data_IF_158498406145
#
_entry.id   IF_158498406145
#
_cell.length_a   1.000
_cell.length_b   1.000
_cell.length_c   1.000
_cell.angle_alpha   90.00
_cell.angle_beta   90.00
_cell.angle_gamma   90.00
#
_symmetry.space_group_name_H-M   'P 1'
#
loop_
_entity.id
_entity.type
_entity.pdbx_description
1 polymer ?
#
# COMPACT_ATOMS: atom_id res chain seq x y z
N UNK A 1 6.76 4.43 20.49
CA UNK A 1 7.70 5.75 20.84
C UNK A 1 8.89 5.54 20.27
N UNK A 2 9.12 5.83 18.76
CA UNK A 2 10.25 5.92 18.18
C UNK A 2 10.07 7.67 17.96
N UNK A 3 11.07 8.31 18.49
CA UNK A 3 11.36 9.67 18.34
C UNK A 3 11.12 10.29 17.08
N UNK A 4 10.11 11.05 16.58
CA UNK A 4 10.23 12.01 15.40
C UNK A 4 11.46 12.64 15.76
N UNK A 5 12.67 12.17 15.41
CA UNK A 5 13.61 13.10 15.55
C UNK A 5 13.61 14.77 14.43
N UNK A 6 12.47 15.38 14.69
CA UNK A 6 12.64 17.05 14.49
C UNK A 6 11.53 17.69 15.06
N UNK A 7 12.03 18.56 16.02
CA UNK A 7 11.76 19.30 17.22
C UNK A 7 10.63 19.99 16.61
N UNK A 8 10.24 20.51 15.27
CA UNK A 8 9.21 21.14 15.02
C UNK A 8 7.82 20.46 15.35
N UNK A 9 7.10 21.73 16.18
CA UNK A 9 5.54 21.83 16.32
C UNK A 9 5.06 21.52 15.44
N UNK A 10 4.37 20.33 15.08
CA UNK A 10 3.41 20.07 14.01
C UNK A 10 2.40 21.31 14.29
N UNK A 11 2.37 21.81 12.65
CA UNK A 11 1.40 22.69 12.53
C UNK A 11 -0.05 22.24 13.40
N UNK A 12 -0.66 23.07 13.67
CA UNK A 12 -2.32 23.24 14.01
C UNK A 12 -2.85 22.62 12.65
N UNK A 13 -3.72 21.54 12.81
CA UNK A 13 -5.18 21.95 12.09
C UNK A 13 -5.84 22.41 11.66
N UNK A 14 -6.29 23.30 11.07
CA UNK A 14 -7.08 24.82 11.22
C UNK A 14 -8.68 23.64 10.56
N UNK A 15 -9.52 24.62 11.53
CA UNK A 15 -10.95 24.57 11.20
C UNK A 15 -11.75 24.84 9.67
N UNK A 16 -11.10 24.25 8.67
CA UNK A 16 -11.58 24.41 7.46
C UNK A 16 -12.23 23.74 6.69
N UNK A 17 -12.92 23.31 5.44
CA UNK A 17 -13.32 22.28 4.54
C UNK A 17 -12.58 21.45 4.04
N UNK A 18 -12.82 20.09 4.06
CA UNK A 18 -12.00 18.99 3.94
C UNK A 18 -12.01 18.67 2.65
N UNK A 19 -11.33 18.33 1.72
CA UNK A 19 -10.90 17.00 0.68
C UNK A 19 -10.39 16.36 0.95
N UNK A 20 -10.74 15.23 0.42
CA UNK A 20 -10.58 13.55 0.26
C UNK A 20 -10.03 13.21 -1.14
N UNK A 21 -8.58 13.09 -0.92
CA UNK A 21 -7.83 12.49 -2.21
C UNK A 21 -7.71 11.35 -2.34
N UNK A 22 -7.91 10.92 -3.38
CA UNK A 22 -7.44 9.91 -3.80
C UNK A 22 -6.68 9.00 -3.97
N UNK A 23 -5.87 7.33 -4.45
CA UNK A 23 -4.69 7.13 -3.92
C UNK A 23 -3.83 7.99 -5.23
N UNK A 24 -4.13 8.37 -6.18
CA UNK A 24 -3.47 8.30 -7.15
C UNK A 24 -2.93 10.48 -7.13
N UNK A 25 -3.95 11.02 -6.34
CA UNK A 25 -4.00 12.36 -6.17
C UNK A 25 -2.81 12.28 -5.06
N UNK A 26 -3.02 11.66 -4.36
CA UNK A 26 -2.12 11.05 -3.09
C UNK A 26 -0.75 11.22 -3.54
N UNK A 27 0.00 10.74 -4.79
CA UNK A 27 0.97 10.27 -5.49
C UNK A 27 1.14 11.40 -5.24
N UNK A 28 0.28 12.17 -6.45
CA UNK A 28 0.71 13.65 -7.02
C UNK A 28 1.14 14.69 -5.65
N UNK A 29 0.32 14.65 -4.75
CA UNK A 29 0.71 15.40 -3.52
C UNK A 29 1.72 15.48 -3.17
N UNK A 30 2.04 13.80 -2.84
CA UNK A 30 3.78 13.68 -2.13
C UNK A 30 4.75 14.84 -3.48
N UNK A 31 4.52 14.56 -4.62
CA UNK A 31 5.59 14.93 -5.22
C UNK A 31 5.57 16.68 -5.75
N UNK A 32 4.27 17.39 -4.98
CA UNK A 32 3.86 18.74 -4.77
C UNK A 32 4.67 18.93 -3.35
N UNK A 33 4.28 18.28 -2.10
CA UNK A 33 5.03 18.68 -0.97
C UNK A 33 6.80 18.47 -1.18
N UNK A 34 7.05 17.42 -1.63
CA UNK A 34 8.41 17.11 -2.13
C UNK A 34 9.33 18.36 -2.82
N UNK A 35 8.62 19.04 -3.38
CA UNK A 35 9.19 20.09 -4.67
C UNK A 35 9.15 19.56 -5.84
N UNK A 36 9.20 18.59 -6.26
CA UNK A 36 8.77 17.75 -7.85
C UNK A 36 8.17 18.03 -8.85
N UNK A 37 6.74 18.86 -8.68
CA UNK A 37 5.92 19.24 -9.01
C UNK A 37 5.45 20.93 -8.35
N UNK A 38 4.55 21.61 -8.93
CA UNK A 38 4.26 22.81 -8.27
C UNK A 38 2.73 23.13 -9.00
N UNK A 39 1.91 22.09 -9.08
CA UNK A 39 0.57 22.17 -9.12
C UNK A 39 0.04 21.09 -9.33
N UNK A 40 -1.58 20.60 -9.43
CA UNK A 40 -1.94 19.53 -9.73
C UNK A 40 -3.78 20.32 -10.08
N UNK A 41 -4.21 19.44 -11.52
CA UNK A 41 -5.93 19.97 -11.80
C UNK A 41 -6.72 18.99 -10.26
N UNK A 42 -6.38 18.21 -9.29
CA UNK A 42 -7.47 17.87 -8.19
C UNK A 42 -6.67 18.91 -6.96
N UNK A 43 -5.79 19.51 -6.78
CA UNK A 43 -5.52 20.68 -6.05
C UNK A 43 -6.05 22.26 -6.75
N UNK A 44 -6.35 22.23 -7.98
CA UNK A 44 -6.98 23.23 -8.73
C UNK A 44 -8.20 22.87 -8.53
N UNK A 45 -9.15 22.17 -8.44
CA UNK A 45 -10.49 21.73 -8.43
C UNK A 45 -10.73 22.30 -7.03
N UNK A 46 -9.75 21.79 -6.01
CA UNK A 46 -9.84 22.24 -4.44
C UNK A 46 -9.93 23.97 -4.80
N UNK A 47 -8.99 24.51 -5.12
CA UNK A 47 -8.97 25.61 -5.21
C UNK A 47 -9.92 26.64 -5.58
N UNK A 48 -11.09 25.72 -6.37
CA UNK A 48 -12.52 26.25 -7.03
C UNK A 48 -13.62 26.34 -5.95
N UNK A 49 -13.63 25.71 -5.23
CA UNK A 49 -14.54 25.59 -3.91
C UNK A 49 -14.65 27.03 -3.28
N UNK A 50 -15.78 27.36 -3.62
CA UNK A 50 -16.06 28.80 -3.40
C UNK A 50 -16.67 29.36 -1.80
N UNK A 51 -15.43 30.14 -1.14
CA UNK A 51 -15.95 30.82 0.11
C UNK A 51 -14.76 30.39 1.73
N UNK A 52 -13.86 30.15 1.38
CA UNK A 52 -13.26 29.87 2.54
C UNK A 52 -11.44 29.63 2.01
N UNK A 53 -10.85 30.55 2.98
CA UNK A 53 -9.45 31.53 2.45
C UNK A 53 -8.34 29.79 3.02
N UNK A 54 -8.98 28.71 3.20
CA UNK A 54 -7.93 27.38 3.70
C UNK A 54 -9.11 26.39 3.35
N UNK A 55 -8.36 25.60 2.92
CA UNK A 55 -8.86 23.90 2.79
C UNK A 55 -8.00 22.62 3.40
N UNK A 56 -8.50 21.82 4.30
CA UNK A 56 -7.80 20.90 4.44
C UNK A 56 -7.81 19.89 3.88
N UNK A 57 -6.69 19.50 2.78
CA UNK A 57 -6.47 17.80 2.17
C UNK A 57 -5.90 16.85 2.79
N UNK A 58 -7.37 15.70 3.09
CA UNK A 58 -6.65 14.85 3.91
C UNK A 58 -7.14 12.91 3.13
N UNK A 59 -6.56 12.36 3.54
CA UNK A 59 -6.49 10.98 2.82
C UNK A 59 -7.96 10.03 2.40
N UNK A 60 -8.38 9.11 2.45
CA UNK A 60 -9.70 8.56 2.60
C UNK A 60 -10.16 8.22 3.67
N UNK A 61 -8.42 8.13 5.14
CA UNK A 61 -9.42 8.08 6.44
C UNK A 61 -8.86 9.35 7.37
N UNK A 62 -9.67 10.45 5.97
CA UNK A 62 -9.76 11.85 6.93
C UNK A 62 -8.21 11.74 7.81
N UNK A 63 -7.04 11.57 7.61
CA UNK A 63 -6.32 12.03 8.09
C UNK A 63 -5.80 13.25 7.21
N UNK A 64 -5.87 14.33 8.17
CA UNK A 64 -4.79 15.86 7.63
C UNK A 64 -3.09 15.69 7.37
N UNK A 65 -3.26 16.00 5.70
CA UNK A 65 -2.29 15.57 5.29
C UNK A 65 -1.26 17.43 5.00
N UNK A 66 -2.32 18.01 4.26
CA UNK A 66 -1.60 19.44 4.19
C UNK A 66 -2.45 20.78 3.94
N UNK A 67 -2.56 21.39 3.99
CA UNK A 67 -3.31 23.01 3.98
C UNK A 67 -3.24 23.42 2.85
N UNK A 68 -3.92 23.77 2.21
CA UNK A 68 -3.73 24.43 1.21
C UNK A 68 -4.27 26.08 1.30
N UNK A 69 -3.63 26.61 1.27
CA UNK A 69 -3.86 28.24 1.15
C UNK A 69 -4.42 28.92 0.47
N UNK A 70 -5.28 29.90 0.28
CA UNK A 70 -5.24 30.73 -1.08
C UNK A 70 -4.87 32.18 -0.90
N UNK A 71 -3.71 32.46 -1.20
CA UNK A 71 -3.07 33.68 -1.59
C UNK A 71 -3.67 34.05 -2.36
N UNK A 72 -3.91 36.01 -2.28
CA UNK A 72 -4.27 36.90 -3.38
C UNK A 72 -4.11 36.57 -4.57
N UNK A 73 -3.11 35.74 -4.99
CA UNK A 73 -2.59 35.65 -6.45
C UNK A 73 -2.28 34.22 -6.75
N UNK A 74 -1.66 33.85 -7.87
CA UNK A 74 -1.68 32.70 -8.93
C UNK A 74 -0.63 31.49 -8.73
N UNK A 75 -0.45 31.66 -7.36
CA UNK A 75 0.04 30.39 -6.69
C UNK A 75 0.13 30.03 -4.92
N UNK A 76 -0.92 29.10 -4.81
CA UNK A 76 -1.49 29.13 -3.99
C UNK A 76 -0.28 27.90 -2.65
N UNK A 77 -0.12 28.68 -1.52
CA UNK A 77 0.59 27.86 -0.89
C UNK A 77 0.18 26.49 -0.40
N UNK A 78 1.03 25.77 -0.20
CA UNK A 78 0.56 24.33 -0.15
C UNK A 78 1.44 24.28 1.40
N UNK A 79 1.01 23.93 2.70
CA UNK A 79 1.66 24.01 3.43
C UNK A 79 1.44 21.79 4.02
N UNK A 80 2.96 21.57 4.14
CA UNK A 80 2.66 20.24 4.61
C UNK A 80 2.52 20.44 6.02
N UNK A 81 1.45 19.15 6.57
CA UNK A 81 0.88 18.84 8.00
C UNK A 81 1.36 17.24 8.19
N UNK A 82 1.60 16.59 7.35
CA UNK A 82 2.60 15.13 7.09
C UNK A 82 3.40 15.42 5.60
N UNK A 83 4.51 15.75 5.74
CA UNK A 83 5.53 16.12 4.61
C UNK A 83 4.60 14.97 3.31
N UNK A 84 4.91 13.43 3.82
CA UNK A 84 4.61 11.83 3.10
C UNK A 84 3.41 10.99 3.51
N UNK A 85 2.68 10.54 2.49
CA UNK A 85 1.39 9.77 3.04
C UNK A 85 2.01 8.72 3.35
N UNK A 86 1.79 8.07 4.59
CA UNK A 86 1.55 6.68 5.01
C UNK A 86 1.50 5.60 4.26
N UNK A 87 2.51 4.50 4.51
CA UNK A 87 2.15 3.10 3.49
C UNK A 87 2.66 2.48 4.46
N UNK A 88 2.91 1.15 4.20
CA UNK A 88 3.68 -0.25 4.46
C UNK A 88 4.41 -0.90 3.45
N UNK A 89 5.30 -1.50 3.62
CA UNK A 89 6.38 -2.43 3.20
C UNK A 89 7.30 -1.88 2.45
N UNK A 90 8.41 -1.89 1.85
CA UNK A 90 10.03 -1.69 1.70
C UNK A 90 9.80 -0.29 0.58
N UNK A 91 8.57 -0.08 -0.12
CA UNK A 91 8.22 0.83 -0.91
C UNK A 91 8.16 2.43 0.00
N UNK A 92 7.41 2.06 0.72
CA UNK A 92 7.71 2.93 2.22
C UNK A 92 8.44 3.35 3.05
N UNK A 93 9.53 2.57 3.12
CA UNK A 93 10.88 2.93 3.77
C UNK A 93 11.24 4.47 3.33
N UNK A 94 11.16 5.54 4.53
CA UNK A 94 11.54 6.59 4.71
C UNK A 94 13.39 7.17 3.79
N UNK A 95 13.96 5.92 4.20
CA UNK A 95 15.22 5.77 3.80
C UNK A 95 15.49 5.47 2.24
N UNK A 96 14.08 5.02 1.64
CA UNK A 96 14.46 5.03 0.07
C UNK A 96 13.09 6.16 -0.46
N UNK A 97 11.81 5.77 0.29
CA UNK A 97 11.10 7.48 -0.84
C UNK A 97 11.83 8.58 0.02
N UNK A 98 12.53 9.26 -0.65
CA UNK A 98 12.71 10.42 -0.43
C UNK A 98 12.56 11.57 -1.33
N UNK A 99 12.25 12.81 -0.73
CA UNK A 99 11.85 13.80 -2.20
C UNK A 99 12.95 14.77 -2.78
N UNK A 100 12.55 15.42 -3.35
CA UNK A 100 13.84 15.72 -4.39
C UNK A 100 14.54 16.61 -3.91
N UNK A 101 14.14 17.51 -3.06
CA UNK A 101 14.51 18.27 -2.10
C UNK A 101 15.82 17.55 -1.37
N UNK A 102 15.18 16.59 -0.58
CA UNK A 102 15.74 15.74 0.17
C UNK A 102 17.38 14.77 -0.50
N UNK A 103 16.69 13.95 -2.14
CA UNK A 103 17.79 13.88 -2.77
C UNK A 103 19.05 14.78 -3.01
N UNK A 104 18.48 15.58 -3.33
CA UNK A 104 19.44 16.97 -4.16
C UNK A 104 20.53 17.20 -2.74
N UNK A 105 20.10 17.38 -2.07
CA UNK A 105 20.76 17.98 -0.81
C UNK A 105 21.93 16.90 -0.70
N UNK A 106 21.44 15.82 -1.05
CA UNK A 106 22.68 14.60 -0.23
C UNK A 106 23.09 14.36 -1.19
N UNK A 107 23.10 14.74 -2.67
CA UNK A 107 23.83 14.71 -3.68
C UNK A 107 24.71 15.97 -3.79
N UNK A 108 24.51 17.18 -3.66
CA UNK A 108 25.54 18.41 -3.08
C UNK A 108 26.39 18.35 -1.81
N UNK A 109 26.08 17.87 -0.60
CA UNK A 109 26.84 17.61 0.75
C UNK A 109 27.56 16.26 -0.01
N UNK A 110 27.60 15.26 -0.40
CA UNK A 110 28.59 14.21 -1.03
C UNK A 110 29.40 14.44 -2.34
N UNK A 111 29.30 16.13 -3.00
CA UNK A 111 30.09 16.31 -4.46
C UNK A 111 29.57 15.48 -5.48
N UNK A 112 28.61 14.85 -5.25
CA UNK A 112 28.28 13.83 -6.45
C UNK A 112 26.69 14.56 -7.22
N UNK A 113 26.76 16.21 -7.45
CA UNK A 113 25.47 17.30 -7.82
C UNK A 113 25.97 17.56 -9.59
N UNK A 114 27.22 17.48 -9.77
CA UNK A 114 27.36 18.02 -11.07
C UNK A 114 26.48 17.04 -12.50
N UNK A 115 26.82 15.87 -12.09
CA UNK A 115 26.63 14.49 -13.58
C UNK A 115 25.63 13.53 -12.83
N UNK A 116 24.64 13.61 -13.08
CA UNK A 116 23.63 12.41 -12.19
C UNK A 116 22.90 12.06 -13.37
N UNK A 117 23.02 10.96 -13.71
CA UNK A 117 22.18 9.99 -14.49
C UNK A 117 21.53 9.20 -13.68
N UNK A 118 20.38 9.32 -13.94
CA UNK A 118 19.33 8.64 -13.42
C UNK A 118 18.53 7.51 -14.35
N UNK A 119 18.35 6.38 -13.62
CA UNK A 119 18.03 5.05 -14.06
C UNK A 119 16.72 5.02 -14.01
N UNK A 120 15.75 4.70 -14.55
CA UNK A 120 14.00 4.36 -14.11
C UNK A 120 14.37 3.14 -14.53
N UNK A 121 13.65 2.71 -13.18
CA UNK A 121 13.48 0.80 -13.47
C UNK A 121 11.81 0.84 -12.71
N UNK A 122 11.26 0.09 -14.22
CA UNK A 122 9.95 0.43 -14.20
C UNK A 122 9.48 -1.72 -14.24
N UNK A 123 10.52 -1.65 -14.26
CA UNK A 123 10.37 -3.60 -14.99
C UNK A 123 11.79 -4.17 -13.77
N UNK A 124 11.40 -5.81 -13.45
CA UNK A 124 12.45 -6.83 -13.07
C UNK A 124 13.59 -6.80 -13.84
N UNK A 125 14.58 -6.40 -13.33
CA UNK A 125 16.11 -6.05 -14.11
C UNK A 125 16.52 -7.18 -14.29
N UNK A 126 17.79 -7.84 -15.42
CA UNK A 126 17.89 -8.83 -15.72
C UNK A 126 20.08 -8.37 -15.50
N UNK A 127 20.59 -9.96 -15.52
CA UNK A 127 21.99 -9.82 -15.37
C UNK A 127 22.20 -9.28 -16.71
N UNK A 128 21.36 -9.19 -17.82
CA UNK A 128 21.92 -8.66 -19.39
C UNK A 128 22.01 -7.22 -18.96
N UNK A 129 20.57 -6.64 -18.11
CA UNK A 129 20.26 -5.08 -18.12
C UNK A 129 21.59 -4.58 -17.18
N UNK A 130 22.25 -5.26 -16.22
CA UNK A 130 23.73 -4.80 -15.80
C UNK A 130 24.48 -4.44 -16.53
N UNK A 131 24.63 -5.21 -16.83
CA UNK A 131 26.30 -5.19 -18.08
C UNK A 131 25.86 -4.14 -18.87
N UNK A 132 24.82 -3.79 -19.60
CA UNK A 132 24.10 -2.78 -20.51
C UNK A 132 24.59 -1.52 -19.76
N UNK A 133 24.40 -1.30 -18.27
CA UNK A 133 23.70 -0.69 -17.77
C UNK A 133 25.70 0.00 -17.12
N UNK A 134 26.14 -1.23 -16.95
CA UNK A 134 27.58 -0.87 -16.26
C UNK A 134 28.53 -0.37 -17.55
N UNK A 135 28.18 -0.47 -18.67
CA UNK A 135 28.84 -0.28 -19.69
C UNK A 135 28.65 1.21 -20.62
N UNK A 136 27.02 1.64 -20.26
CA UNK A 136 26.45 3.20 -20.13
C UNK A 136 27.02 3.90 -18.97
N UNK A 137 27.28 3.46 -17.59
CA UNK A 137 27.81 3.93 -16.70
C UNK A 137 29.30 4.25 -17.10
N UNK A 138 30.02 3.39 -17.09
CA UNK A 138 31.48 3.32 -17.50
C UNK A 138 31.81 3.98 -19.17
N UNK A 139 30.76 4.23 -19.84
CA UNK A 139 31.15 5.42 -21.01
C UNK A 139 30.18 7.28 -20.55
N UNK A 140 29.94 7.03 -19.57
CA UNK A 140 29.51 8.25 -19.14
C UNK A 140 30.63 9.11 -18.52
N UNK A 141 30.00 10.19 -17.97
CA UNK A 141 30.95 11.37 -17.08
C UNK A 141 30.07 11.71 -15.86
N UNK A 142 29.31 10.92 -15.17
CA UNK A 142 28.03 11.09 -14.75
C UNK A 142 28.71 10.75 -13.12
N UNK A 143 28.70 11.92 -12.15
CA UNK A 143 29.27 11.34 -10.72
C UNK A 143 28.50 10.65 -9.63
N UNK A 144 27.01 10.71 -10.11
CA UNK A 144 26.28 9.52 -9.56
C UNK A 144 25.08 8.64 -10.41
N UNK A 145 24.67 7.70 -9.95
CA UNK A 145 23.48 7.02 -10.04
C UNK A 145 22.39 6.85 -9.57
N UNK A 146 21.37 7.29 -9.56
CA UNK A 146 19.98 7.20 -8.92
C UNK A 146 19.05 6.32 -9.83
N UNK A 147 18.98 5.29 -8.79
CA UNK A 147 18.20 4.39 -9.67
C UNK A 147 16.54 4.42 -9.03
N UNK A 148 15.91 4.78 -9.86
CA UNK A 148 14.34 5.56 -9.68
C UNK A 148 13.52 4.37 -10.05
N UNK A 149 12.72 4.45 -8.93
CA UNK A 149 11.61 3.08 -8.71
C UNK A 149 10.44 3.75 -8.70
N UNK A 150 9.67 3.99 -10.29
CA UNK A 150 8.41 4.72 -9.71
C UNK A 150 7.09 3.58 -9.41
N UNK A 151 6.64 4.07 -8.03
CA UNK A 151 5.95 2.90 -7.11
C UNK A 151 4.09 3.62 -6.84
N UNK A 152 3.25 3.51 -7.64
CA UNK A 152 1.73 3.81 -7.20
C UNK A 152 1.73 3.36 -5.59
N UNK A 153 0.59 3.81 -4.95
CA UNK A 153 0.01 3.40 -3.75
C UNK A 153 -1.22 2.47 -4.53
N UNK A 154 -1.84 2.64 -5.97
CA UNK A 154 -2.76 1.95 -6.17
C UNK A 154 -1.98 1.39 -7.56
N UNK A 155 -2.31 0.01 -7.62
CA UNK A 155 -1.62 -1.15 -8.64
C UNK A 155 -2.36 -0.47 -9.84
N UNK A 156 -1.49 0.38 -11.13
CA UNK A 156 -1.96 0.47 -12.16
C UNK A 156 -2.06 -0.72 -13.06
N UNK A 157 -2.90 -0.53 -14.42
CA UNK A 157 -2.54 -1.75 -15.48
C UNK A 157 -1.04 -1.85 -16.14
N UNK A 158 -0.24 -0.71 -15.93
CA UNK A 158 1.49 -0.98 -16.04
C UNK A 158 2.10 -1.76 -14.96
N UNK A 159 0.81 -2.02 -13.64
CA UNK A 159 1.93 -2.67 -12.71
C UNK A 159 1.63 -4.37 -12.42
N UNK A 160 1.20 -4.54 -13.31
CA UNK A 160 0.47 -5.94 -13.26
C UNK A 160 1.11 -7.04 -12.79
N UNK A 161 2.43 -7.36 -13.29
CA UNK A 161 3.45 -8.46 -13.21
C UNK A 161 4.10 -8.81 -12.17
N UNK A 162 4.44 -7.33 -11.30
CA UNK A 162 5.26 -7.26 -10.05
C UNK A 162 5.11 -5.95 -9.12
N UNK A 163 4.52 -6.35 -7.62
CA UNK A 163 4.30 -4.88 -6.91
C UNK A 163 5.44 -4.35 -6.75
N UNK A 164 4.90 -3.22 -5.69
CA UNK A 164 6.45 -1.88 -5.69
C UNK A 164 7.41 -2.82 -4.83
N UNK A 165 7.29 -3.59 -3.26
CA UNK A 165 8.06 -3.77 -2.59
C UNK A 165 9.12 -5.12 -3.41
N UNK A 166 8.41 -6.05 -3.98
CA UNK A 166 9.35 -7.14 -4.91
C UNK A 166 10.32 -6.24 -5.68
N UNK A 167 9.70 -5.32 -6.57
CA UNK A 167 10.70 -4.68 -7.53
C UNK A 167 11.68 -4.09 -7.13
N UNK A 168 11.26 -3.04 -6.13
CA UNK A 168 12.38 -2.42 -4.78
C UNK A 168 13.40 -3.44 -5.17
N UNK A 169 13.31 -5.07 -4.04
CA UNK A 169 14.18 -5.97 -3.53
C UNK A 169 15.16 -6.08 -5.02
N UNK A 170 14.40 -6.37 -5.65
CA UNK A 170 15.00 -6.86 -7.12
C UNK A 170 16.11 -5.65 -7.66
N UNK A 171 15.65 -4.61 -7.62
CA UNK A 171 16.47 -3.09 -7.62
C UNK A 171 17.84 -2.99 -6.58
N UNK A 172 17.16 -3.81 -5.37
CA UNK A 172 18.36 -3.44 -4.31
C UNK A 172 19.48 -4.38 -4.95
N UNK A 173 18.92 -5.81 -5.52
CA UNK A 173 20.05 -7.25 -5.83
C UNK A 173 20.71 -6.81 -6.72
N UNK A 174 19.86 -5.86 -8.03
CA UNK A 174 20.95 -5.21 -9.00
C UNK A 174 21.78 -4.17 -8.89
N UNK A 175 21.22 -3.13 -7.94
CA UNK A 175 22.44 -2.02 -7.33
C UNK A 175 23.84 -2.83 -6.94
N UNK A 176 23.37 -3.90 -6.24
CA UNK A 176 24.35 -4.22 -5.80
C UNK A 176 25.57 -5.53 -6.71
N UNK A 177 24.39 -5.80 -7.77
CA UNK A 177 25.38 -6.08 -8.76
C UNK A 177 25.97 -5.23 -9.64
N UNK A 178 25.56 -4.22 -9.73
CA UNK A 178 25.99 -2.96 -10.98
C UNK A 178 27.16 -2.36 -9.32
N UNK A 179 26.96 -1.84 -8.41
CA UNK A 179 28.16 -1.27 -7.51
C UNK A 179 29.09 -2.26 -7.26
N UNK A 180 29.28 -4.11 -7.10
CA UNK A 180 30.56 -4.52 -7.06
C UNK A 180 31.64 -4.25 -8.17
N UNK A 181 30.79 -4.26 -9.66
CA UNK A 181 31.75 -3.37 -10.76
C UNK A 181 31.93 -2.63 -11.05
N UNK A 182 31.31 -1.00 -10.13
CA UNK A 182 31.78 0.36 -10.46
C UNK A 182 31.82 0.96 -8.48
N UNK A 183 32.56 0.42 -7.62
CA UNK A 183 32.64 0.90 -6.57
C UNK A 183 32.83 2.06 -6.44
N UNK A 184 33.56 2.98 -7.17
CA UNK A 184 33.94 4.45 -7.12
C UNK A 184 32.75 5.17 -7.52
N UNK A 185 31.14 4.84 -7.83
CA UNK A 185 30.22 5.55 -8.13
C UNK A 185 29.05 4.92 -7.66
N UNK A 186 28.59 6.47 -6.73
CA UNK A 186 27.45 6.04 -5.30
C UNK A 186 26.37 5.88 -6.30
N UNK A 187 25.82 4.54 -6.29
CA UNK A 187 24.25 3.83 -6.54
C UNK A 187 23.45 4.51 -5.73
N UNK A 188 22.09 5.07 -5.79
CA UNK A 188 21.53 5.33 -4.97
C UNK A 188 20.23 5.16 -5.27
N UNK A 189 19.28 4.19 -4.30
CA UNK A 189 17.98 3.64 -4.86
C UNK A 189 16.67 5.14 -4.49
N UNK A 190 15.98 5.44 -5.24
CA UNK A 190 15.26 6.08 -5.39
C UNK A 190 13.25 5.88 -5.24
N UNK A 191 12.47 5.87 -4.35
CA UNK A 191 11.14 5.64 -5.02
C UNK A 191 10.65 6.88 -5.16
N UNK A 192 10.22 7.00 -6.23
CA UNK A 192 9.50 7.57 -6.70
C UNK A 192 7.83 7.45 -6.54
N UNK A 193 6.82 8.43 -6.02
CA UNK A 193 5.49 8.62 -6.33
C UNK A 193 5.08 8.98 -7.40
N UNK A 194 4.51 7.93 -7.91
CA UNK A 194 4.04 8.12 -9.74
C UNK A 194 2.62 7.26 -9.86
N UNK A 195 1.27 8.12 -9.88
CA UNK A 195 0.26 7.65 -9.90
C UNK A 195 0.28 6.46 -11.24
N UNK A 196 -0.93 5.94 -10.81
CA UNK A 196 -1.15 4.69 -11.69
C UNK A 196 -1.96 4.80 -12.90
N UNK A 197 -2.37 6.42 -13.14
CA UNK A 197 -3.23 7.18 -14.91
C UNK A 197 -2.28 7.57 -15.25
N UNK A 198 -1.13 7.27 -14.57
CA UNK A 198 -0.47 8.87 -15.49
C UNK A 198 -0.33 9.97 -15.41
N UNK A 199 -1.11 10.85 -14.78
CA UNK A 199 -1.34 12.08 -15.28
C UNK A 199 -0.93 12.95 -15.92
N UNK A 200 -0.02 12.62 -17.40
CA UNK A 200 0.16 13.21 -18.14
C UNK A 200 1.75 14.08 -17.37
N UNK A 201 2.37 13.23 -16.51
CA UNK A 201 3.71 13.62 -15.62
C UNK A 201 4.58 13.75 -16.67
N UNK A 202 5.83 14.33 -16.33
CA UNK A 202 6.75 14.36 -17.36
C UNK A 202 7.94 13.99 -16.02
N UNK A 203 8.35 12.33 -16.83
CA UNK A 203 9.09 11.70 -15.78
C UNK A 203 10.94 12.43 -15.85
N UNK A 204 11.02 12.77 -16.65
CA UNK A 204 12.13 13.46 -17.36
C UNK A 204 11.90 15.22 -15.99
N UNK A 205 11.21 15.40 -16.36
CA UNK A 205 11.38 17.18 -15.65
C UNK A 205 10.88 16.73 -13.97
N UNK A 206 10.27 16.16 -13.99
CA UNK A 206 10.09 15.42 -12.57
C UNK A 206 11.33 14.90 -12.00
N UNK A 207 12.51 14.37 -12.51
CA UNK A 207 13.92 14.09 -12.09
C UNK A 207 14.38 14.95 -12.67
N UNK A 208 14.50 16.17 -12.95
CA UNK A 208 15.05 17.16 -12.53
C UNK A 208 14.89 17.74 -11.67
N UNK A 209 13.85 17.91 -10.98
CA UNK A 209 13.94 18.25 -9.82
C UNK A 209 14.79 17.68 -8.11
N UNK A 210 15.02 15.98 -8.71
CA UNK A 210 15.51 15.01 -8.13
C UNK A 210 17.33 15.71 -8.52
N UNK A 211 17.58 16.74 -8.94
CA UNK A 211 19.26 16.64 -9.52
C UNK A 211 19.44 16.02 -10.70
N UNK A 212 18.35 14.96 -11.13
CA UNK A 212 19.10 14.47 -12.69
C UNK A 212 19.29 15.40 -13.73
N UNK A 213 20.85 14.76 -14.93
CA UNK A 213 21.33 15.71 -15.93
C UNK A 213 20.89 15.09 -16.68
N UNK A 214 20.59 13.62 -16.57
CA UNK A 214 20.68 12.52 -18.27
C UNK A 214 19.56 11.60 -17.29
N UNK A 215 18.65 11.50 -18.22
CA UNK A 215 17.42 9.82 -18.00
C UNK A 215 17.46 8.85 -18.69
N UNK A 216 18.07 8.00 -18.37
CA UNK A 216 17.20 6.57 -19.40
C UNK A 216 16.84 5.92 -18.69
N UNK A 217 15.98 5.31 -19.36
CA UNK A 217 15.26 3.70 -18.80
C UNK A 217 15.62 2.16 -18.85
N UNK A 218 14.69 1.27 -18.02
CA UNK A 218 15.46 -0.37 -18.48
C UNK A 218 15.14 -0.66 -19.37
N UNK A 219 13.41 -0.50 -20.27
CA UNK A 219 13.20 -0.51 -21.29
C UNK A 219 14.05 0.01 -22.56
N UNK A 220 14.79 1.14 -22.53
CA UNK A 220 15.65 1.83 -23.28
C UNK A 220 16.99 0.84 -23.32
N UNK A 221 17.25 0.27 -22.19
CA UNK A 221 18.43 -0.38 -22.57
C UNK A 221 18.83 -1.81 -23.02
N UNK A 222 17.32 -2.15 -23.02
CA UNK A 222 16.79 -3.67 -23.42
C UNK A 222 17.47 -4.08 -24.71
N UNK A 223 18.07 -4.93 -25.28
CA UNK A 223 18.22 -5.25 -26.30
C UNK A 223 16.54 -6.20 -27.07
N UNK A 224 15.96 -5.96 -28.38
CA UNK A 224 15.41 -7.06 -28.32
C UNK A 224 15.07 -7.91 -28.48
N UNK A 225 16.61 -8.60 -28.20
CA UNK A 225 16.54 -10.42 -27.74
C UNK A 225 16.07 -10.88 -26.80
N UNK A 226 16.58 -9.95 -25.82
CA UNK A 226 16.34 -9.72 -24.17
C UNK A 226 14.87 -9.68 -23.43
N UNK A 227 14.25 -8.63 -24.61
CA UNK A 227 12.43 -8.26 -24.23
C UNK A 227 12.22 -9.53 -24.78
N UNK A 228 12.52 -10.31 -26.29
CA UNK A 228 11.84 -11.12 -26.48
C UNK A 228 11.64 -12.46 -25.63
N UNK A 229 13.31 -12.73 -25.11
CA UNK A 229 13.52 -13.67 -23.70
C UNK A 229 12.54 -13.42 -22.59
N UNK A 230 12.42 -12.02 -22.10
CA UNK A 230 11.80 -11.80 -21.22
C UNK A 230 10.52 -12.43 -21.14
N UNK A 231 10.08 -11.59 -22.16
CA UNK A 231 8.45 -12.10 -22.66
C UNK A 231 7.75 -13.76 -22.76
N UNK A 232 9.68 -14.36 -23.03
CA UNK A 232 9.20 -15.96 -23.65
C UNK A 232 9.03 -16.78 -22.01
N UNK A 233 9.48 -16.06 -20.84
CA UNK A 233 9.55 -16.32 -19.75
C UNK A 233 8.54 -17.31 -18.78
N UNK A 234 7.26 -16.83 -19.49
CA UNK A 234 5.94 -17.28 -18.43
C UNK A 234 5.66 -18.36 -19.02
N UNK A 235 5.98 -19.04 -20.48
CA UNK A 235 6.29 -19.88 -21.01
C UNK A 235 6.92 -21.03 -21.36
N UNK A 236 8.49 -20.24 -20.46
CA UNK A 236 9.68 -21.57 -21.06
C UNK A 236 9.06 -23.00 -19.92
N UNK A 237 8.90 -23.15 -19.10
CA UNK A 237 8.17 -24.40 -18.40
C UNK A 237 7.04 -25.20 -19.55
N UNK A 238 6.11 -24.26 -19.67
CA UNK A 238 5.42 -25.14 -21.14
C UNK A 238 5.87 -25.62 -22.40
N UNK A 239 6.64 -24.54 -22.82
CA UNK A 239 7.52 -25.47 -23.44
C UNK A 239 8.55 -26.56 -23.46
N UNK A 240 9.34 -26.04 -22.33
CA UNK A 240 10.12 -27.33 -22.04
C UNK A 240 9.46 -28.87 -21.51
N UNK A 241 8.26 -28.52 -21.52
CA UNK A 241 7.70 -30.00 -21.23
C UNK A 241 6.76 -30.52 -22.56
N UNK A 242 6.27 -29.60 -23.49
CA UNK A 242 5.91 -30.11 -24.77
C UNK A 242 6.80 -30.05 -25.69
N UNK A 243 8.32 -29.66 -25.51
CA UNK A 243 9.58 -30.13 -26.05
C UNK A 243 10.07 -32.01 -25.91
N UNK A 244 9.62 -31.89 -24.44
CA UNK A 244 9.74 -33.55 -24.12
C UNK A 244 9.21 -34.46 -24.05
N UNK A 245 7.53 -34.66 -24.05
CA UNK A 245 6.71 -35.16 -23.96
C UNK A 245 5.65 -35.09 -25.35
N UNK A 246 5.30 -36.14 -25.23
CA UNK A 246 3.77 -36.25 -26.52
C UNK A 246 2.51 -35.23 -26.20
N UNK A 247 2.10 -34.66 -26.86
CA UNK A 247 1.04 -33.32 -26.66
C UNK A 247 -0.18 -34.14 -25.06
N UNK A 248 -0.54 -35.39 -25.24
CA UNK A 248 -1.41 -35.67 -24.37
C UNK A 248 -0.64 -35.36 -23.08
N UNK A 249 0.61 -36.04 -22.92
CA UNK A 249 1.13 -36.32 -21.44
C UNK A 249 1.62 -34.67 -21.10
N UNK A 250 2.39 -33.93 -22.21
CA UNK A 250 2.44 -32.48 -21.97
C UNK A 250 1.27 -31.80 -21.68
N UNK A 251 0.16 -31.92 -21.83
CA UNK A 251 -1.63 -31.32 -21.19
C UNK A 251 -1.56 -31.85 -20.13
N UNK A 252 -1.57 -32.87 -19.84
CA UNK A 252 -1.65 -33.48 -18.24
C UNK A 252 -0.64 -33.14 -17.02
N UNK A 253 0.61 -32.66 -17.63
CA UNK A 253 1.39 -32.31 -16.85
C UNK A 253 1.56 -30.78 -16.57
N UNK A 254 1.01 -30.22 -17.84
CA UNK A 254 0.99 -28.72 -17.34
C UNK A 254 -0.56 -28.48 -16.64
N UNK A 255 -1.69 -29.14 -16.93
CA UNK A 255 -2.83 -28.64 -16.14
C UNK A 255 -2.63 -29.35 -14.47
N UNK A 256 -1.52 -30.43 -13.84
CA UNK A 256 -0.90 -30.64 -13.00
C UNK A 256 -0.56 -29.56 -11.86
N UNK A 257 0.97 -29.37 -13.28
CA UNK A 257 1.53 -28.20 -12.48
C UNK A 257 0.29 -26.39 -12.07
N UNK A 258 -0.60 -26.59 -13.10
CA UNK A 258 -1.26 -25.13 -13.01
C UNK A 258 -1.98 -25.12 -11.82
N UNK A 259 -2.48 -26.70 -11.18
CA UNK A 259 -3.20 -27.11 -9.95
C UNK A 259 -1.65 -27.27 -8.79
N UNK A 260 -0.59 -27.16 -9.43
CA UNK A 260 0.18 -28.00 -7.93
C UNK A 260 0.56 -26.43 -7.50
N UNK A 261 0.89 -25.45 -8.15
CA UNK A 261 0.91 -23.96 -7.95
C UNK A 261 0.16 -23.59 -6.63
N UNK A 262 -1.29 -24.35 -6.82
CA UNK A 262 -1.58 -23.70 -5.66
C UNK A 262 -1.62 -24.90 -4.07
N UNK A 263 -0.70 -25.66 -4.56
CA UNK A 263 -1.23 -27.14 -3.62
C UNK A 263 0.02 -27.29 -3.09
N UNK A 264 0.58 -26.22 -2.15
CA UNK A 264 1.30 -26.19 -0.92
C UNK A 264 0.18 -26.49 0.00
N UNK A 265 -0.50 -27.54 0.94
CA UNK A 265 -1.05 -28.00 1.70
C UNK A 265 -0.89 -26.65 2.88
N UNK A 266 -1.01 -25.62 2.69
CA UNK A 266 -1.11 -24.73 3.42
C UNK A 266 -2.27 -24.72 4.13
N UNK A 267 -2.59 -24.97 5.36
CA UNK A 267 -3.64 -24.83 6.37
C UNK A 267 -4.19 -22.99 5.90
N UNK A 268 -5.61 -23.33 5.47
CA UNK A 268 -6.19 -21.88 5.30
C UNK A 268 -6.16 -21.49 6.34
N UNK A 269 -6.39 -20.01 6.55
CA UNK A 269 -6.24 -19.20 7.66
C UNK A 269 -7.62 -17.84 7.52
N UNK A 270 -8.38 -17.31 8.62
CA UNK A 270 -8.70 -15.90 8.95
C UNK A 270 -8.31 -15.25 9.70
N UNK A 271 -7.69 -14.33 9.30
CA UNK A 271 -7.53 -13.05 10.39
C UNK A 271 -8.64 -11.96 10.49
N UNK A 272 -9.20 -12.53 11.64
CA UNK A 272 -10.44 -11.65 12.22
C UNK A 272 -10.38 -10.19 12.37
N UNK A 273 -10.69 -9.30 12.30
CA UNK A 273 -10.90 -7.78 13.31
C UNK A 273 -12.15 -7.95 13.55
N UNK A 274 -11.96 -7.07 14.52
CA UNK A 274 -12.84 -6.56 15.11
C UNK A 274 -12.97 -5.24 16.35
N UNK A 275 -13.47 -4.40 16.09
CA UNK A 275 -13.12 -3.20 16.67
C UNK A 275 -14.63 -1.93 16.20
N UNK A 276 -14.84 -1.02 17.28
CA UNK A 276 -15.55 0.56 16.31
C UNK A 276 -15.28 0.74 15.36
N UNK A 277 -16.23 1.62 14.79
CA UNK A 277 -16.09 2.12 13.21
C UNK A 277 -14.83 3.45 13.59
N UNK A 278 -14.34 3.37 12.47
CA UNK A 278 -12.82 4.53 13.01
C UNK A 278 -11.75 3.82 13.68
N UNK A 279 -11.70 2.73 14.26
CA UNK A 279 -10.78 2.43 15.41
C UNK A 279 -9.27 1.86 14.38
N UNK A 280 -9.93 2.37 13.04
CA UNK A 280 -8.16 1.50 11.86
C UNK A 280 -8.28 0.42 11.66
N UNK A 281 -9.78 -0.55 11.95
CA UNK A 281 -9.25 -2.05 11.35
C UNK A 281 -8.98 -2.23 9.68
N UNK A 282 -9.62 -1.48 8.66
CA UNK A 282 -9.52 -1.43 7.51
C UNK A 282 -8.16 -1.53 7.13
N UNK A 283 -7.47 -0.08 7.76
CA UNK A 283 -6.38 0.20 7.84
C UNK A 283 -4.82 -0.42 8.08
N UNK A 284 -5.26 -1.33 8.75
CA UNK A 284 -4.38 -2.63 9.48
C UNK A 284 -4.67 -3.65 8.54
N UNK A 285 -5.96 -3.91 8.65
CA UNK A 285 -6.36 -5.08 7.52
C UNK A 285 -5.66 -4.89 5.84
N UNK A 286 -5.70 -4.03 5.44
CA UNK A 286 -5.16 -3.83 4.09
C UNK A 286 -3.33 -3.82 4.13
N UNK A 287 -2.85 -3.38 5.37
CA UNK A 287 -1.09 -2.93 5.03
C UNK A 287 -0.88 -4.57 5.29
N UNK A 288 -1.78 -5.76 6.48
CA UNK A 288 -1.68 -6.81 6.31
C UNK A 288 -1.77 -7.31 5.15
N UNK A 289 -2.52 -7.34 4.69
CA UNK A 289 -2.88 -8.42 3.35
C UNK A 289 -1.98 -7.61 2.22
N UNK A 290 -1.27 -6.93 2.34
CA UNK A 290 -0.31 -6.12 1.36
C UNK A 290 1.27 -7.07 1.72
N UNK A 291 1.41 -6.67 3.03
CA UNK A 291 2.44 -7.16 3.61
C UNK A 291 2.54 -8.79 3.19
N UNK A 292 1.66 -9.68 3.82
CA UNK A 292 1.44 -10.74 3.43
C UNK A 292 1.57 -11.15 1.97
N UNK A 293 0.76 -10.29 0.67
CA UNK A 293 1.33 -10.51 -0.58
C UNK A 293 2.87 -10.21 -0.29
N UNK A 294 3.71 -9.39 -0.13
CA UNK A 294 5.71 -9.21 -0.30
C UNK A 294 6.24 -9.89 0.53
N UNK A 295 5.69 -10.24 1.51
CA UNK A 295 6.68 -11.68 2.19
C UNK A 295 6.48 -12.77 1.26
N UNK A 296 5.53 -13.47 1.30
CA UNK A 296 4.76 -15.11 0.69
C UNK A 296 4.53 -14.85 -0.57
N UNK A 297 3.92 -14.28 -1.27
CA UNK A 297 3.82 -14.53 -2.36
C UNK A 297 2.56 -14.92 -2.46
N UNK A 298 1.84 -14.75 -1.19
CA UNK A 298 0.14 -15.70 -1.00
C UNK A 298 -0.74 -14.57 -1.23
N UNK A 299 -1.42 -14.39 -2.03
CA UNK A 299 -2.89 -13.46 -1.84
C UNK A 299 -3.67 -13.74 -0.38
N UNK A 300 -4.03 -12.33 0.29
CA UNK A 300 -5.25 -12.90 1.02
C UNK A 300 -6.04 -12.01 0.19
N UNK A 301 -6.94 -12.67 0.70
CA UNK A 301 -8.90 -12.50 0.83
C UNK A 301 -9.21 -11.18 1.39
N UNK A 302 -9.38 -9.93 0.94
CA UNK A 302 -9.39 -8.96 2.06
C UNK A 302 -11.21 -8.65 1.89
N UNK A 303 -11.90 -9.10 2.96
CA UNK A 303 -13.48 -8.71 2.89
C UNK A 303 -13.51 -7.96 4.17
N UNK A 304 -13.30 -6.61 3.44
CA UNK A 304 -13.56 -5.13 4.50
C UNK A 304 -15.30 -4.75 4.52
N UNK A 305 -15.52 -4.27 5.27
CA UNK A 305 -16.77 -3.63 5.79
C UNK A 305 -17.50 -3.09 4.72
N UNK A 306 -16.89 -2.64 4.07
CA UNK A 306 -17.34 -1.63 2.75
C UNK A 306 -17.63 -2.01 1.69
N UNK A 307 -16.67 -2.86 1.13
CA UNK A 307 -16.82 -4.09 -0.26
C UNK A 307 -17.92 -4.90 0.15
N UNK A 308 -17.48 -5.47 1.30
CA UNK A 308 -18.86 -6.82 1.67
C UNK A 308 -20.16 -5.98 1.72
N UNK A 309 -20.56 -4.74 2.48
CA UNK A 309 -21.68 -4.14 2.53
C UNK A 309 -22.44 -3.86 0.89
N UNK A 310 -21.40 -3.44 -0.10
CA UNK A 310 -21.32 -2.90 -1.20
C UNK A 310 -22.28 -4.48 -1.93
N UNK A 311 -21.37 -5.78 -1.31
CA UNK A 311 -21.69 -6.74 -2.50
C UNK A 311 -22.44 -7.85 -2.07
N UNK A 312 -22.02 -7.95 -0.79
CA UNK A 312 -22.87 -9.47 0.12
C UNK A 312 -23.81 -9.13 0.68
N UNK A 313 -23.81 -7.86 1.26
CA UNK A 313 -24.79 -7.07 2.11
C UNK A 313 -25.35 -6.21 1.90
N UNK A 314 -25.54 -5.80 0.22
CA UNK A 314 -26.63 -4.74 0.15
C UNK A 314 -28.38 -5.23 0.52
N UNK A 315 -28.82 -4.06 0.88
CA UNK A 315 -29.78 -4.63 1.57
C UNK A 315 -30.19 -4.64 2.99
N UNK A 316 -29.16 -4.68 3.95
CA UNK A 316 -29.39 -5.19 4.98
C UNK A 316 -29.70 -3.72 5.97
N UNK A 317 -30.17 -3.88 6.48
CA UNK A 317 -30.11 -2.88 8.16
C UNK A 317 -29.14 -1.85 8.83
N UNK A 318 -29.07 -1.42 9.98
CA UNK A 318 -28.36 -1.06 10.85
C UNK A 318 -28.67 -1.82 11.91
N UNK A 319 -29.61 -2.58 12.23
CA UNK A 319 -30.44 -2.88 12.92
C UNK A 319 -29.35 -3.94 13.63
N UNK A 320 -29.53 -5.06 14.81
CA UNK A 320 -29.01 -5.96 15.62
C UNK A 320 -28.82 -7.31 15.02
N UNK A 321 -29.74 -7.10 14.60
CA UNK A 321 -29.62 -8.54 13.33
C UNK A 321 -29.46 -8.75 12.02
N UNK A 322 -29.66 -7.67 11.57
CA UNK A 322 -29.18 -7.25 9.81
C UNK A 322 -27.09 -7.05 10.59
N UNK A 323 -26.90 -6.53 11.46
CA UNK A 323 -25.16 -6.75 11.87
C UNK A 323 -24.65 -8.18 12.42
N UNK A 324 -25.67 -9.11 12.83
CA UNK A 324 -25.26 -10.70 13.25
C UNK A 324 -25.27 -11.06 11.78
N UNK A 325 -26.42 -10.94 10.87
CA UNK A 325 -26.29 -11.66 9.59
C UNK A 325 -25.49 -11.29 8.75
N UNK A 326 -24.71 -9.23 8.64
CA UNK A 326 -23.37 -9.34 7.78
C UNK A 326 -22.37 -9.82 8.52
N UNK A 327 -22.50 -9.79 9.97
CA UNK A 327 -21.03 -10.78 10.35
C UNK A 327 -20.97 -12.29 9.86
N UNK A 328 -21.77 -13.02 9.72
CA UNK A 328 -21.98 -14.48 9.59
C UNK A 328 -21.96 -14.69 7.72
N UNK A 329 -22.59 -13.92 7.31
CA UNK A 329 -22.11 -13.85 5.69
C UNK A 329 -20.61 -13.42 5.71
N UNK A 330 -19.97 -12.63 6.47
CA UNK A 330 -18.37 -12.39 6.12
C UNK A 330 -17.59 -13.85 6.51
N UNK A 331 -18.08 -14.51 7.89
CA UNK A 331 -17.55 -15.51 8.09
C UNK A 331 -17.59 -16.75 7.41
N UNK A 332 -19.15 -16.44 6.71
CA UNK A 332 -19.09 -18.08 5.50
C UNK A 332 -18.21 -17.94 4.33
N UNK A 333 -18.47 -16.41 3.67
CA UNK A 333 -17.11 -16.19 2.92
C UNK A 333 -15.62 -16.51 3.03
N UNK A 334 -15.27 -16.21 4.73
CA UNK A 334 -14.00 -16.36 5.14
C UNK A 334 -13.62 -17.97 5.04
N UNK A 335 -14.57 -18.66 5.71
CA UNK A 335 -14.15 -20.39 5.76
C UNK A 335 -14.10 -20.89 4.77
N UNK A 336 -14.93 -20.69 3.79
CA UNK A 336 -14.75 -20.97 1.87
C UNK A 336 -13.45 -20.98 1.44
N UNK A 337 -12.80 -19.67 1.53
CA UNK A 337 -11.47 -19.29 1.28
C UNK A 337 -10.58 -20.01 2.55
N UNK A 338 -10.81 -20.49 3.40
CA UNK A 338 -10.05 -20.95 4.44
C UNK A 338 -9.95 -22.27 3.81
N UNK A 339 -11.49 -22.87 3.42
CA UNK A 339 -11.33 -24.56 2.43
C UNK A 339 -10.16 -24.44 1.71
N UNK A 340 -10.38 -23.83 1.24
CA UNK A 340 -9.20 -23.98 -0.13
C UNK A 340 -7.84 -23.69 -0.33
N UNK A 341 -7.06 -23.36 1.17
CA UNK A 341 -5.97 -23.27 1.83
C UNK A 341 -5.47 -21.80 1.69
N UNK A 342 -6.34 -21.29 0.95
CA UNK A 342 -6.40 -19.45 1.07
C UNK A 342 -6.22 -18.45 2.63
N UNK A 343 -5.59 -17.59 2.06
CA UNK A 343 -5.58 -16.89 3.33
C UNK A 343 -7.04 -15.53 3.39
N UNK A 344 -7.68 -15.66 4.50
CA UNK A 344 -8.73 -14.37 4.29
C UNK A 344 -8.67 -13.34 5.56
N UNK A 345 -8.73 -11.85 5.07
CA UNK A 345 -8.43 -11.00 6.28
C UNK A 345 -9.63 -9.99 6.32
N UNK A 346 -10.55 -10.36 7.43
CA UNK A 346 -12.10 -9.49 7.25
C UNK A 346 -12.49 -8.72 8.31
N UNK A 347 -12.66 -7.38 7.92
CA UNK A 347 -12.57 -6.40 9.00
C UNK A 347 -13.68 -5.55 9.29
N UNK A 348 -14.56 -6.37 9.89
CA UNK A 348 -15.99 -5.97 10.17
C UNK A 348 -15.99 -5.35 11.67
N UNK A 349 -17.13 -5.05 12.37
CA UNK A 349 -17.40 -4.25 13.30
C UNK A 349 -17.49 -5.44 14.44
N UNK A 350 -18.54 -6.37 14.03
CA UNK A 350 -18.47 -7.52 14.91
C UNK A 350 -19.04 -7.31 15.95
N UNK A 351 -19.88 -6.34 16.74
CA UNK A 351 -19.95 -5.72 17.89
C UNK A 351 -20.56 -6.85 19.03
N UNK A 352 -21.11 -7.76 18.65
CA UNK A 352 -21.38 -8.71 19.66
C UNK A 352 -20.73 -10.18 20.03
N UNK A 353 -20.63 -10.42 20.90
CA UNK A 353 -19.76 -12.07 20.80
C UNK A 353 -20.27 -13.37 20.60
N UNK A 354 -21.68 -13.30 20.23
CA UNK A 354 -22.21 -14.21 19.96
C UNK A 354 -21.58 -14.08 18.10
N UNK A 355 -21.81 -13.45 17.91
CA UNK A 355 -21.50 -13.19 16.18
C UNK A 355 -19.63 -13.72 16.25
N UNK A 356 -19.01 -12.67 16.88
CA UNK A 356 -17.78 -13.62 16.70
C UNK A 356 -17.59 -15.28 17.16
N UNK A 357 -18.55 -15.50 18.00
CA UNK A 357 -18.09 -16.92 18.59
C UNK A 357 -18.71 -17.89 17.55
N UNK A 358 -19.55 -17.32 16.91
CA UNK A 358 -20.51 -18.28 15.33
C UNK A 358 -19.36 -18.39 14.45
N UNK A 359 -18.98 -17.24 14.52
CA UNK A 359 -17.61 -17.28 13.17
C UNK A 359 -16.49 -18.18 13.54
N UNK A 360 -15.96 -18.14 14.57
CA UNK A 360 -14.94 -18.73 15.54
C UNK A 360 -15.50 -20.32 15.00
N UNK A 361 -16.58 -20.65 15.40
CA UNK A 361 -17.14 -21.83 15.29
C UNK A 361 -17.15 -22.14 13.78
N UNK A 362 -17.13 -21.55 13.32
CA UNK A 362 -17.28 -22.09 11.31
C UNK A 362 -15.99 -22.09 11.10
N UNK A 363 -15.23 -21.53 11.36
CA UNK A 363 -14.13 -21.00 10.67
C UNK A 363 -12.88 -22.37 11.06
N UNK A 364 -12.64 -22.80 12.41
CA UNK A 364 -12.12 -23.70 12.99
C UNK A 364 -12.08 -24.95 12.89
N UNK A 365 -13.11 -25.27 12.08
CA UNK A 365 -12.59 -26.85 11.40
C UNK A 365 -12.43 -26.97 10.14
N UNK A 366 -12.24 -25.63 9.39
CA UNK A 366 -11.82 -25.82 8.15
C UNK A 366 -10.52 -25.08 7.85
N UNK A 367 -10.21 -24.38 8.27
CA UNK A 367 -9.24 -23.49 9.30
C UNK A 367 -8.49 -22.93 10.46
N UNK A 368 -7.02 -22.22 10.11
CA UNK A 368 -7.29 -21.08 11.46
C UNK A 368 -8.00 -19.63 11.25
N UNK A 369 -8.16 -20.16 13.15
CA UNK A 369 -9.08 -18.13 13.20
C UNK A 369 -8.47 -17.41 14.16
N UNK A 370 -8.13 -16.46 13.79
CA UNK A 370 -6.94 -15.34 14.84
C UNK A 370 -8.09 -14.18 15.36
N UNK A 371 -8.60 -14.09 15.87
CA UNK A 371 -9.03 -12.75 16.46
C UNK A 371 -8.40 -11.70 17.04
N UNK A 372 -8.56 -10.24 16.11
CA UNK A 372 -8.16 -9.43 16.67
C UNK A 372 -8.72 -8.25 16.89
N UNK A 373 -8.10 -7.61 18.08
CA UNK A 373 -9.42 -6.41 18.43
C UNK A 373 -8.66 -5.62 18.45
N UNK A 374 -9.30 -4.44 17.37
CA UNK A 374 -9.14 -2.87 17.31
C UNK A 374 -9.41 -2.08 18.31
N UNK A 375 -8.70 -2.25 19.65
CA UNK A 375 -9.46 -1.38 21.00
C UNK A 375 -8.79 -0.06 20.97
N UNK A 376 -9.70 1.18 19.61
CA UNK A 376 -9.28 2.30 19.84
C UNK A 376 -10.43 2.93 20.48
N UNK A 377 -10.24 3.84 21.93
CA UNK A 377 -11.10 4.44 22.35
C UNK A 377 -12.47 5.34 21.65
N UNK A 378 -13.46 5.18 22.13
CA UNK A 378 -14.82 5.72 21.45
C UNK A 378 -14.65 6.87 21.32
N UNK A 379 -14.34 7.99 22.08
CA UNK A 379 -13.67 9.53 21.58
C UNK A 379 -12.88 9.89 20.59
N UNK A 380 -11.76 8.82 20.40
CA UNK A 380 -10.65 8.79 19.65
C UNK A 380 -11.62 8.27 17.98
N UNK A 381 -12.05 7.47 17.98
CA UNK A 381 -12.89 6.68 16.70
C UNK A 381 -13.91 7.91 16.62
N UNK A 382 -14.75 9.05 17.44
CA UNK A 382 -15.80 9.92 16.85
C UNK A 382 -14.80 11.08 16.21
N UNK A 383 -13.52 11.14 17.04
CA UNK A 383 -13.10 12.46 16.39
C UNK A 383 -12.23 12.19 15.12
N UNK A 384 -12.08 10.87 14.69
CA UNK A 384 -11.64 10.90 13.35
C UNK A 384 -13.27 10.47 12.58
N UNK A 385 -14.12 10.32 12.76
CA UNK A 385 -15.99 9.78 11.86
C UNK A 385 -15.21 10.26 10.45
N UNK A 386 -14.53 9.06 9.90
CA UNK A 386 -14.29 9.26 8.50
C UNK A 386 -15.93 9.30 7.67
N UNK A 387 -16.21 8.35 7.95
CA UNK A 387 -17.51 8.42 7.03
C UNK A 387 -18.78 9.53 7.28
N UNK A 388 -18.71 10.33 8.54
CA UNK A 388 -19.70 11.43 8.80
C UNK A 388 -20.69 10.27 9.61
N UNK A 389 -20.53 9.14 10.45
CA UNK A 389 -21.52 8.69 10.93
C UNK A 389 -22.11 8.69 12.15
N UNK A 390 -20.86 8.90 13.02
CA UNK A 390 -20.28 9.22 14.41
C UNK A 390 -21.34 10.41 14.70
N UNK A 391 -21.14 11.47 13.76
CA UNK A 391 -21.62 12.99 13.65
C UNK A 391 -23.58 12.82 13.41
N UNK A 392 -23.46 11.99 11.88
CA UNK A 392 -24.90 11.55 12.13
C UNK A 392 -25.94 10.76 13.04
N UNK A 393 -25.01 9.81 13.93
CA UNK A 393 -25.95 9.03 14.85
C UNK A 393 -26.07 10.35 15.82
N UNK A 394 -24.77 11.21 16.56
CA UNK A 394 -25.18 12.03 17.17
C UNK A 394 -26.78 12.99 17.15
N UNK A 395 -26.26 13.36 15.68
CA UNK A 395 -27.86 13.85 15.75
C UNK A 395 -28.98 13.00 15.41
N UNK A 396 -29.02 12.09 15.79
CA UNK A 396 -29.70 11.13 15.89
C UNK A 396 -30.65 10.52 14.25
N UNK A 397 -30.07 10.72 12.63
CA UNK A 397 -30.21 10.57 12.10
C UNK A 397 -29.92 9.14 11.66
N UNK A 398 -29.22 8.10 12.40
CA UNK A 398 -28.57 6.84 12.86
C UNK A 398 -29.17 6.74 14.07
N UNK A 399 -30.46 5.71 14.04
CA UNK A 399 -30.75 5.16 15.33
C UNK A 399 -30.00 4.19 15.90
N UNK A 400 -29.37 3.30 15.20
CA UNK A 400 -29.01 2.31 16.05
C UNK A 400 -27.28 1.95 15.68
N UNK A 401 -26.49 3.18 15.79
CA UNK A 401 -25.09 2.70 15.62
C UNK A 401 -24.06 2.59 17.21
N UNK A 402 -23.38 1.79 16.42
CA UNK A 402 -22.14 0.76 17.33
C UNK A 402 -21.67 1.85 17.74
N UNK A 403 -21.16 1.76 19.50
CA UNK A 403 -20.94 2.88 20.79
C UNK A 403 -21.48 4.26 21.08
N UNK A 404 -23.25 3.99 20.41
CA UNK A 404 -23.97 5.20 20.92
C UNK A 404 -24.75 4.92 21.17
N UNK A 405 -26.17 4.10 20.40
CA UNK A 405 -27.08 3.58 21.00
C UNK A 405 -27.34 2.12 20.94
N UNK A 406 -25.84 1.46 20.06
CA UNK A 406 -26.03 0.32 20.42
C UNK A 406 -24.89 -0.30 21.14
N UNK A 407 -24.57 -1.44 21.63
CA UNK A 407 -23.36 -1.51 22.58
C UNK A 407 -22.03 -2.10 21.50
N UNK A 408 -21.00 -2.52 22.02
CA UNK A 408 -20.05 -3.04 21.35
C UNK A 408 -19.39 -3.97 23.17
N UNK A 409 -19.89 -5.17 22.23
CA UNK A 409 -19.01 -6.02 23.63
C UNK A 409 -17.40 -6.40 23.37
N UNK A 410 -16.85 -5.65 23.59
CA UNK A 410 -15.17 -5.96 23.96
C UNK A 410 -14.61 -7.81 23.60
N UNK A 411 -14.24 -8.17 22.94
CA UNK A 411 -14.12 -9.52 23.13
C UNK A 411 -12.98 -9.83 24.27
N UNK A 412 -12.98 -10.73 25.49
CA UNK A 412 -12.46 -11.28 26.36
C UNK A 412 -11.26 -12.47 25.77
N UNK A 413 -11.76 -12.87 24.53
CA UNK A 413 -11.05 -14.21 23.89
C UNK A 413 -10.17 -13.65 22.71
N UNK A 414 -9.66 -12.63 22.41
CA UNK A 414 -8.78 -11.72 21.39
C UNK A 414 -7.36 -12.34 21.49
N UNK A 415 -6.99 -12.91 20.37
CA UNK A 415 -5.82 -13.42 20.30
C UNK A 415 -4.73 -11.97 19.93
N UNK A 416 -4.95 -11.39 19.70
CA UNK A 416 -4.16 -9.65 19.50
C UNK A 416 -5.24 -8.58 19.50
N UNK A 417 -5.05 -7.50 20.84
CA UNK A 417 -5.28 -6.22 21.13
C UNK A 417 -4.88 -5.62 20.71
N UNK A 418 -5.18 -4.27 19.73
CA UNK A 418 -4.68 -3.26 19.31
C UNK A 418 -4.80 -2.13 19.87
N UNK A 419 -4.13 -1.42 20.49
CA UNK A 419 -4.95 0.10 20.51
C UNK A 419 -3.74 1.14 19.73
N UNK A 420 -4.81 1.88 18.72
CA UNK A 420 -4.27 2.22 17.65
C UNK A 420 -4.10 3.73 18.19
N UNK A 421 -4.17 4.17 19.10
CA UNK A 421 -3.41 5.39 20.21
C UNK A 421 -2.21 5.54 20.54
N UNK A 422 -1.75 4.35 20.89
CA UNK A 422 -0.35 3.61 21.50
C UNK A 422 0.41 3.24 20.21
N UNK A 423 -0.03 2.47 18.79
CA UNK A 423 0.37 1.45 18.10
C UNK A 423 0.53 1.94 16.75
N UNK A 424 1.11 2.20 16.29
CA UNK A 424 1.06 2.51 14.53
C UNK A 424 1.28 0.86 13.74
N UNK A 425 0.74 1.43 12.87
CA UNK A 425 0.21 0.47 11.71
C UNK A 425 1.54 -0.48 11.30
N UNK A 426 2.61 -0.70 10.85
CA UNK A 426 3.63 -1.46 10.97
C UNK A 426 3.58 -2.11 11.78
N UNK A 427 3.73 -1.41 13.62
CA UNK A 427 4.07 -2.35 14.66
C UNK A 427 2.33 -3.22 14.64
N UNK A 428 0.98 -2.88 14.42
CA UNK A 428 0.32 -3.45 14.61
C UNK A 428 -0.14 -4.67 13.33
N UNK A 429 1.00 -4.55 12.12
CA UNK A 429 1.18 -5.49 11.10
C UNK A 429 2.03 -6.19 11.89
N UNK A 430 2.82 -6.28 12.41
CA UNK A 430 3.87 -7.18 12.67
C UNK A 430 3.46 -8.15 13.96
N UNK A 431 3.10 -7.63 14.80
CA UNK A 431 2.25 -8.29 16.15
C UNK A 431 1.03 -9.60 15.75
N UNK A 432 0.37 -8.92 14.33
CA UNK A 432 -0.35 -10.06 13.49
C UNK A 432 -0.23 -11.05 13.14
N UNK A 433 1.24 -10.94 12.30
CA UNK A 433 1.83 -11.62 11.42
C UNK A 433 2.44 -12.53 12.44
N UNK A 434 2.99 -12.08 13.25
CA UNK A 434 3.76 -12.71 14.07
C UNK A 434 2.69 -14.35 14.82
N UNK A 435 1.60 -13.64 15.27
CA UNK A 435 0.37 -14.12 16.22
C UNK A 435 0.05 -15.22 15.10
N UNK A 436 -0.05 -15.01 13.80
CA UNK A 436 -0.58 -15.85 12.49
C UNK A 436 0.39 -16.77 12.50
N UNK A 437 1.58 -16.40 12.68
CA UNK A 437 2.90 -17.44 12.00
C UNK A 437 3.19 -19.10 13.32
N UNK A 438 2.35 -18.52 14.71
CA UNK A 438 2.36 -19.40 15.72
C UNK A 438 1.57 -20.30 15.36
N UNK A 439 0.71 -19.79 14.86
CA UNK A 439 -0.90 -20.75 14.55
C UNK A 439 -0.64 -21.21 13.60
N UNK A 440 0.05 -20.95 12.20
CA UNK A 440 0.51 -21.76 11.21
C UNK A 440 1.78 -22.68 11.12
N UNK A 441 2.40 -22.87 11.78
CA UNK A 441 3.34 -23.43 12.69
C UNK A 441 3.02 -24.60 13.73
N UNK A 442 2.08 -24.66 14.15
CA UNK A 442 1.28 -25.26 15.15
C UNK A 442 0.33 -26.60 14.45
#
# INVERSE_FOLDING_TARGET
MGEDADGSERPAVPDAPRVVLDDDDLDVLELVLGGALTGSPQLDAARDARGTDQIVLTDTENTPLAVLDRPDGDDPAIQALRPMARGSGLAWEPALRRSGREVRADLERTGSGDRVLALVVDDLPTRADAASIEAIIGGSSATAVLFVVPVARRPGPRSAAVRGSPLIRAVQGFVQLIGTAQPELPGRIVVLPWPADDRDLSITEILATYGATEVTGLQAVRSPAETQRIADLPHAYERAVRDVYPDASATELLGTAENAADDRPSRGAVVFFTGLSGSGKSTIARALADTIAERDGRAATLLDGDAVRQHLSAGLGFDAASREMNVARIAYVASLVATHGGLAVAAPIAPFASGRLAARTLIEPVGEFLLVHVDTPLEVCEARDRKGLYAKARAGLITDFTGISSPYEPPGDADVVIDTTRTDVPAAVAMVLEALDRRLSD
#
